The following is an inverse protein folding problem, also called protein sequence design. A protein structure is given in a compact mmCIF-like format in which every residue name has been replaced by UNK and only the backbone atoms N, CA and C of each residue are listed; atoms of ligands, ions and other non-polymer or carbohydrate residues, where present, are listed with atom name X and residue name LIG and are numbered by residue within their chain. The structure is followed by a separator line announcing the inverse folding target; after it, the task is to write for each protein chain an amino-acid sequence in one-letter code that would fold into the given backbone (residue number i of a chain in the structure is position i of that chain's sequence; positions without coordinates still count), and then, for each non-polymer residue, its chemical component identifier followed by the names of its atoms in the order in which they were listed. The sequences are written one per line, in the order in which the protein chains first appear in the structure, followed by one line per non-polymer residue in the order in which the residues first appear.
data_IF_524597441527
#
_entry.id   IF_524597441527
#
_cell.length_a   1.000
_cell.length_b   1.000
_cell.length_c   1.000
_cell.angle_alpha   90.00
_cell.angle_beta   90.00
_cell.angle_gamma   90.00
#
_symmetry.space_group_name_H-M   'P 1'
#
loop_
_entity.id
_entity.type
_entity.pdbx_description
1 polymer ?
#
# COMPACT_ATOMS: atom_id res chain seq x y z
N UNK A 1 -24.61 -24.53 -4.85
CA UNK A 1 -24.61 -23.15 -4.81
C UNK A 1 -23.52 -22.18 -5.36
N UNK A 2 -24.16 -21.47 -6.71
CA UNK A 2 -22.70 -20.89 -7.19
C UNK A 2 -22.43 -19.40 -6.28
N UNK A 3 -21.76 -19.07 -6.11
CA UNK A 3 -21.18 -17.67 -5.99
C UNK A 3 -20.23 -17.10 -7.14
N UNK A 4 -21.53 -15.97 -7.81
CA UNK A 4 -21.23 -15.48 -9.34
C UNK A 4 -20.20 -14.26 -8.03
N UNK A 5 -18.71 -14.61 -8.80
CA UNK A 5 -17.51 -13.32 -8.91
C UNK A 5 -18.20 -12.22 -10.36
N UNK A 6 -19.06 -11.99 -10.38
CA UNK A 6 -18.89 -10.99 -11.07
C UNK A 6 -18.58 -9.42 -11.00
N UNK A 7 -17.39 -10.20 -11.10
CA UNK A 7 -16.08 -8.30 -11.33
C UNK A 7 -16.35 -8.40 -12.99
N UNK A 8 -16.92 -7.62 -13.53
CA UNK A 8 -17.65 -7.45 -14.55
C UNK A 8 -16.23 -6.76 -15.18
N UNK A 9 -15.89 -7.11 -16.49
CA UNK A 9 -14.87 -6.83 -17.56
C UNK A 9 -15.04 -5.62 -17.66
N UNK A 10 -16.28 -5.05 -17.95
CA UNK A 10 -16.75 -3.55 -18.38
C UNK A 10 -16.96 -2.82 -16.83
N UNK A 11 -16.88 -2.81 -15.99
CA UNK A 11 -16.46 -2.33 -14.98
C UNK A 11 -15.22 -1.35 -14.31
N UNK A 12 -13.81 -2.76 -14.48
CA UNK A 12 -12.83 -2.20 -14.86
C UNK A 12 -12.23 -1.48 -15.78
N UNK A 13 -12.89 -1.72 -17.19
CA UNK A 13 -12.29 -0.93 -18.08
C UNK A 13 -13.25 0.40 -18.06
N UNK A 14 -14.47 0.78 -17.24
CA UNK A 14 -14.80 1.95 -17.15
C UNK A 14 -14.25 2.82 -16.13
N UNK A 15 -13.96 2.28 -15.25
CA UNK A 15 -13.06 2.94 -14.17
C UNK A 15 -11.74 3.56 -14.48
N UNK A 16 -10.78 2.73 -15.33
CA UNK A 16 -9.71 2.73 -16.17
C UNK A 16 -9.72 3.99 -17.11
N UNK A 17 -10.98 4.31 -18.03
CA UNK A 17 -11.03 5.02 -18.60
C UNK A 17 -11.59 6.50 -18.23
N UNK A 18 -12.50 6.22 -17.05
CA UNK A 18 -12.52 7.54 -16.02
C UNK A 18 -11.09 8.02 -15.38
N UNK A 19 -10.69 7.24 -14.67
CA UNK A 19 -9.27 7.65 -14.21
C UNK A 19 -8.42 8.23 -15.47
N UNK A 20 -8.37 7.87 -16.69
CA UNK A 20 -6.88 8.34 -17.77
C UNK A 20 -8.03 9.60 -18.43
N UNK A 21 -9.29 9.65 -18.84
CA UNK A 21 -9.95 10.91 -19.70
C UNK A 21 -10.30 11.81 -18.26
N UNK A 22 -10.55 11.77 -17.00
CA UNK A 22 -10.89 12.69 -16.79
C UNK A 22 -10.37 13.05 -15.21
N UNK A 23 -9.94 12.23 -14.11
CA UNK A 23 -9.26 11.81 -13.08
C UNK A 23 -7.49 12.40 -13.19
N UNK A 24 -7.31 11.63 -14.39
CA UNK A 24 -5.28 11.96 -14.62
C UNK A 24 -5.13 13.19 -15.19
N UNK A 25 -5.89 14.20 -15.76
CA UNK A 25 -6.05 15.15 -16.46
C UNK A 25 -6.57 16.37 -15.44
N UNK A 26 -7.51 15.74 -14.78
CA UNK A 26 -8.24 17.11 -13.75
C UNK A 26 -6.82 17.60 -12.65
N UNK A 27 -6.02 16.23 -11.97
CA UNK A 27 -5.26 16.39 -11.08
C UNK A 27 -4.14 16.83 -11.51
N UNK A 28 -3.58 16.78 -12.94
CA UNK A 28 -2.77 17.17 -13.07
C UNK A 28 -2.34 18.30 -13.58
N UNK A 29 -3.80 19.21 -14.36
CA UNK A 29 -4.24 20.50 -14.48
C UNK A 29 -4.15 21.28 -13.22
N UNK A 30 -4.83 20.65 -11.98
CA UNK A 30 -4.81 21.23 -10.81
C UNK A 30 -2.93 21.49 -10.10
N UNK A 31 -2.13 20.46 -10.23
CA UNK A 31 -0.48 20.56 -10.28
C UNK A 31 0.17 21.45 -10.91
N UNK A 32 0.02 21.84 -12.16
CA UNK A 32 0.01 22.55 -13.58
C UNK A 32 -0.04 24.07 -13.23
N UNK A 33 -0.89 24.27 -12.43
CA UNK A 33 -1.80 25.77 -12.07
C UNK A 33 -0.47 26.42 -12.28
N UNK A 34 0.58 26.61 -11.62
CA UNK A 34 1.45 27.96 -11.16
C UNK A 34 2.03 28.44 -12.77
N UNK A 35 2.14 27.12 -13.90
CA UNK A 35 2.77 26.95 -15.18
C UNK A 35 2.16 27.80 -15.86
N UNK A 36 1.18 26.88 -16.11
CA UNK A 36 -0.37 27.10 -17.48
C UNK A 36 -0.65 28.21 -17.36
N UNK A 37 -1.51 28.58 -16.02
CA UNK A 37 -1.99 29.94 -15.40
C UNK A 37 -1.24 31.64 -16.18
N UNK A 38 0.00 31.63 -16.01
CA UNK A 38 0.77 32.81 -16.01
C UNK A 38 0.60 32.59 -17.98
N UNK A 39 1.04 31.71 -18.33
CA UNK A 39 0.63 31.51 -19.94
C UNK A 39 -0.28 32.37 -20.54
N UNK A 40 -1.42 31.44 -20.19
CA UNK A 40 -2.74 31.74 -20.94
C UNK A 40 -3.47 33.26 -20.28
N UNK A 41 -2.88 33.78 -19.45
CA UNK A 41 -3.09 35.33 -19.28
C UNK A 41 -2.55 35.80 -20.46
N UNK A 42 -0.68 35.82 -20.04
CA UNK A 42 -0.09 36.34 -21.09
C UNK A 42 -0.77 35.96 -22.66
N UNK A 43 -1.31 35.17 -23.03
CA UNK A 43 -1.78 34.47 -24.19
C UNK A 43 -3.34 35.73 -24.53
N UNK A 44 -3.71 36.02 -23.61
CA UNK A 44 -4.78 36.34 -23.68
C UNK A 44 -4.72 38.31 -24.74
N UNK A 45 -5.50 38.45 -25.02
CA UNK A 45 -5.90 39.95 -26.14
C UNK A 45 -6.85 41.03 -25.28
N UNK A 46 -6.34 41.99 -24.54
CA UNK A 46 -5.51 42.36 -23.93
C UNK A 46 -4.66 41.34 -23.07
N UNK A 47 -3.21 41.26 -23.13
CA UNK A 47 -2.82 40.35 -22.14
C UNK A 47 -3.49 40.63 -20.48
N UNK A 48 -3.88 39.87 -19.40
CA UNK A 48 -4.01 39.86 -18.18
C UNK A 48 -2.87 39.52 -17.58
N UNK A 49 -3.04 39.85 -16.32
CA UNK A 49 -1.66 39.29 -15.24
C UNK A 49 -2.59 39.19 -13.81
N UNK A 50 -2.23 38.22 -13.66
CA UNK A 50 -2.83 37.63 -11.65
C UNK A 50 -2.48 38.93 -11.32
N UNK A 51 -3.32 39.92 -10.68
CA UNK A 51 -3.88 41.02 -9.95
C UNK A 51 -4.51 40.46 -8.61
N UNK A 52 -3.55 40.61 -7.44
CA UNK A 52 -4.09 40.38 -6.00
C UNK A 52 -3.71 39.42 -5.33
N UNK A 53 -3.53 39.23 -4.21
CA UNK A 53 -3.21 38.26 -3.08
C UNK A 53 -4.00 37.38 -3.15
N UNK A 54 -5.41 37.30 -3.00
CA UNK A 54 -6.29 35.97 -3.50
C UNK A 54 -5.79 35.57 -4.93
N UNK A 55 -6.12 35.74 -6.36
CA UNK A 55 -5.75 34.61 -7.23
C UNK A 55 -4.38 34.03 -6.67
N UNK A 56 -3.36 35.07 -6.61
CA UNK A 56 -1.80 34.45 -6.82
C UNK A 56 -1.78 33.37 -5.17
N UNK A 57 -2.78 33.18 -4.23
CA UNK A 57 -2.52 32.56 -2.99
C UNK A 57 -3.22 31.49 -3.67
N UNK A 58 -4.48 31.33 -4.39
CA UNK A 58 -5.09 30.14 -4.91
C UNK A 58 -3.95 29.37 -5.69
N UNK A 59 -3.56 30.31 -7.27
CA UNK A 59 -2.67 29.25 -7.67
C UNK A 59 -1.43 28.22 -7.11
N UNK A 60 -1.00 29.00 -6.32
CA UNK A 60 0.35 28.25 -5.83
C UNK A 60 -0.69 26.92 -4.55
N UNK A 61 -1.12 27.37 -3.63
CA UNK A 61 -1.97 26.57 -2.45
C UNK A 61 -3.01 25.48 -3.26
N UNK A 62 -3.39 25.25 -4.37
CA UNK A 62 -3.89 24.54 -4.79
C UNK A 62 -3.26 23.04 -5.40
N UNK A 63 -2.12 23.27 -5.54
CA UNK A 63 -1.14 22.32 -6.10
C UNK A 63 -0.62 21.69 -4.98
N UNK A 64 -0.34 22.62 -3.85
CA UNK A 64 0.34 22.07 -2.13
C UNK A 64 -0.91 20.81 -1.76
N UNK A 65 -2.15 21.37 -1.89
CA UNK A 65 -2.96 20.66 -1.31
C UNK A 65 -3.86 19.25 -1.73
N UNK A 66 -3.71 19.48 -3.29
CA UNK A 66 -3.76 18.89 -4.13
C UNK A 66 -2.91 17.38 -3.75
N UNK A 67 -1.18 18.05 -3.89
CA UNK A 67 0.18 16.97 -3.20
C UNK A 67 -0.55 16.11 -1.89
N UNK A 68 -0.45 17.05 -0.70
CA UNK A 68 -1.34 16.33 0.35
C UNK A 68 -1.92 15.56 0.37
N UNK A 69 -3.30 16.22 -0.33
CA UNK A 69 -4.05 14.75 -0.40
C UNK A 69 -3.90 13.63 -1.67
N UNK A 70 -2.98 13.91 -2.26
CA UNK A 70 -2.10 12.46 -2.55
C UNK A 70 -1.66 11.84 -1.88
N UNK A 71 -0.71 12.44 -1.00
CA UNK A 71 0.30 11.45 0.01
C UNK A 71 -0.23 11.20 1.02
N UNK A 72 -1.98 12.23 1.49
CA UNK A 72 -2.54 11.21 2.54
C UNK A 72 -3.02 10.13 1.65
N UNK A 73 -4.14 9.96 0.65
CA UNK A 73 -4.39 9.23 0.27
C UNK A 73 -3.67 7.26 -0.14
N UNK A 74 -2.40 7.79 -0.56
CA UNK A 74 -1.59 6.83 -0.74
C UNK A 74 -1.00 6.12 0.95
N UNK A 75 -1.23 6.86 1.76
CA UNK A 75 -0.71 6.16 2.76
C UNK A 75 -1.56 6.08 4.10
N UNK A 76 -2.44 5.59 2.96
CA UNK A 76 -4.07 5.34 4.32
C UNK A 76 -3.90 4.06 4.99
N UNK A 77 -3.01 3.06 4.93
CA UNK A 77 -2.78 1.88 5.23
C UNK A 77 -1.59 1.94 6.93
N UNK A 78 -1.03 3.15 7.04
CA UNK A 78 -0.09 3.14 7.89
C UNK A 78 -0.47 4.44 9.01
N UNK A 79 0.13 4.58 10.94
CA UNK A 79 -0.40 5.17 11.39
C UNK A 79 -0.06 6.51 11.15
N UNK A 80 -0.45 7.65 11.07
CA UNK A 80 -0.39 9.12 10.56
C UNK A 80 0.87 9.53 10.75
N UNK A 81 1.87 9.65 9.66
CA UNK A 81 2.86 10.13 10.55
C UNK A 81 3.02 11.47 9.88
N UNK A 82 2.79 12.95 10.34
CA UNK A 82 2.43 14.11 9.21
C UNK A 82 4.06 14.91 8.58
N UNK A 83 4.97 14.28 9.03
CA UNK A 83 6.24 15.28 8.22
C UNK A 83 6.29 13.47 6.71
N UNK A 84 6.06 12.85 7.26
CA UNK A 84 6.18 12.12 5.96
C UNK A 84 5.30 12.64 4.86
N UNK A 85 4.23 12.79 5.33
CA UNK A 85 3.47 13.89 4.34
C UNK A 85 3.37 14.61 3.38
N UNK A 86 4.29 15.57 4.36
CA UNK A 86 4.78 16.40 3.78
C UNK A 86 6.10 16.49 3.01
N UNK A 87 6.97 15.45 3.73
CA UNK A 87 8.06 14.91 2.50
C UNK A 87 7.10 14.52 1.23
N UNK A 88 6.80 14.02 1.37
CA UNK A 88 5.77 12.92 0.13
C UNK A 88 5.34 13.81 -0.94
N UNK A 89 4.81 15.05 -0.34
CA UNK A 89 3.94 16.03 -0.99
C UNK A 89 4.95 16.80 -1.46
N UNK A 90 5.88 17.16 -0.71
CA UNK A 90 7.41 17.97 -1.72
C UNK A 90 8.11 16.87 -2.44
N UNK A 91 7.90 15.92 -2.58
CA UNK A 91 8.54 14.70 -3.23
C UNK A 91 8.07 14.66 -4.15
N UNK A 92 6.72 14.72 -4.45
CA UNK A 92 5.42 14.73 -5.63
C UNK A 92 5.73 16.66 -6.56
N UNK A 93 5.18 17.19 -5.83
CA UNK A 93 6.21 18.75 -6.82
C UNK A 93 7.64 18.78 -7.23
N UNK A 94 8.49 18.32 -6.55
CA UNK A 94 9.92 18.09 -6.93
C UNK A 94 9.49 17.43 -8.21
N UNK A 95 8.87 16.44 -8.25
CA UNK A 95 8.70 15.59 -9.89
C UNK A 95 7.84 15.98 -10.66
N UNK A 96 7.09 16.56 -10.36
CA UNK A 96 5.75 17.22 -11.81
C UNK A 96 6.86 18.64 -12.22
N UNK A 97 7.54 19.56 -11.47
CA UNK A 97 8.74 20.30 -12.34
C UNK A 97 9.21 19.83 -13.19
N UNK A 98 10.31 18.76 -13.24
CA UNK A 98 11.03 18.71 -14.38
C UNK A 98 10.01 17.76 -15.34
N UNK A 99 8.84 17.58 -15.05
CA UNK A 99 8.28 16.52 -15.72
C UNK A 99 7.41 17.62 -16.85
N UNK A 100 7.23 18.95 -16.19
CA UNK A 100 6.52 19.52 -17.11
C UNK A 100 7.52 20.95 -18.30
N UNK A 101 8.96 20.81 -17.54
CA UNK A 101 9.98 21.13 -17.95
C UNK A 101 10.29 20.59 -19.27
N UNK A 102 10.23 19.15 -19.32
CA UNK A 102 10.67 17.83 -20.43
C UNK A 102 9.19 18.09 -21.39
N UNK A 103 8.41 18.62 -20.83
CA UNK A 103 7.05 18.40 -21.78
C UNK A 103 6.54 19.51 -22.75
N UNK A 104 7.29 21.00 -22.09
CA UNK A 104 7.75 22.34 -22.74
C UNK A 104 8.48 21.96 -23.84
N UNK A 105 10.07 21.36 -23.71
CA UNK A 105 11.04 21.20 -24.62
C UNK A 105 10.33 20.63 -25.75
N UNK A 106 9.73 19.67 -25.66
CA UNK A 106 8.98 18.64 -27.15
C UNK A 106 7.86 19.32 -27.48
N UNK A 107 6.89 19.65 -26.69
CA UNK A 107 5.36 20.61 -26.66
C UNK A 107 5.29 22.01 -27.17
N UNK A 108 6.18 22.92 -26.68
CA UNK A 108 6.15 24.33 -26.42
C UNK A 108 5.62 24.65 -28.13
N UNK A 109 6.75 24.30 -29.19
CA UNK A 109 6.48 24.90 -30.76
C UNK A 109 4.88 24.65 -31.47
N UNK A 110 4.14 23.94 -29.95
CA UNK A 110 2.77 23.82 -30.71
C UNK A 110 1.81 25.01 -30.75
N UNK A 111 0.89 25.18 -31.90
CA UNK A 111 0.20 26.67 -32.22
C UNK A 111 -0.88 26.77 -31.42
N UNK A 112 -1.36 25.34 -31.14
CA UNK A 112 -2.50 25.03 -30.50
C UNK A 112 -2.25 25.01 -28.93
N UNK A 113 -3.29 26.15 -28.22
CA UNK A 113 -2.68 26.20 -26.73
C UNK A 113 -3.58 24.53 -26.13
N UNK A 114 -4.20 24.16 -26.79
CA UNK A 114 -5.06 23.39 -26.16
C UNK A 114 -4.33 21.91 -26.01
N UNK A 115 -3.28 21.87 -27.55
CA UNK A 115 -2.44 20.45 -27.30
C UNK A 115 -1.34 20.44 -26.38
N UNK A 116 -1.37 21.63 -26.00
CA UNK A 116 0.04 22.07 -25.26
C UNK A 116 -0.37 21.84 -23.74
N UNK A 117 -1.67 22.43 -23.43
CA UNK A 117 -1.77 22.49 -21.74
C UNK A 117 -2.31 20.51 -21.89
N UNK A 118 -3.00 19.98 -22.75
CA UNK A 118 -3.50 18.66 -22.52
C UNK A 118 -2.05 18.07 -22.61
N UNK A 119 -0.98 18.13 -22.46
CA UNK A 119 0.00 17.32 -22.96
C UNK A 119 0.88 17.29 -21.19
N UNK A 120 0.60 18.55 -20.91
CA UNK A 120 1.28 19.35 -19.93
C UNK A 120 0.35 18.66 -18.30
N UNK A 121 -0.90 18.48 -18.50
CA UNK A 121 -1.90 18.25 -17.87
C UNK A 121 -2.03 16.57 -17.56
N UNK A 122 -1.74 15.89 -18.70
CA UNK A 122 -1.18 14.51 -18.94
C UNK A 122 -0.16 13.84 -18.19
N UNK A 123 0.81 14.58 -18.08
CA UNK A 123 1.99 14.43 -17.79
C UNK A 123 2.46 14.64 -16.30
N UNK A 124 1.46 15.52 -15.83
CA UNK A 124 1.79 15.95 -14.34
C UNK A 124 0.80 15.15 -13.70
N UNK A 125 -0.40 14.50 -14.76
CA UNK A 125 -1.13 13.15 -14.02
C UNK A 125 -0.69 12.09 -13.76
N UNK A 126 0.05 11.74 -14.72
CA UNK A 126 0.92 10.34 -15.19
C UNK A 126 1.90 10.86 -14.22
N UNK A 127 2.74 11.20 -13.22
CA UNK A 127 3.64 11.20 -12.55
C UNK A 127 2.97 10.93 -11.06
N UNK A 128 1.58 12.21 -11.01
CA UNK A 128 0.91 12.03 -9.76
C UNK A 128 0.60 10.51 -9.30
N UNK A 129 0.00 9.55 -10.70
CA UNK A 129 -0.31 8.74 -10.41
C UNK A 129 0.93 7.41 -10.62
N UNK A 130 2.15 7.22 -11.10
CA UNK A 130 3.02 6.87 -10.80
C UNK A 130 3.79 7.29 -9.67
N UNK A 131 3.77 8.17 -9.17
CA UNK A 131 3.77 8.69 -7.40
C UNK A 131 3.22 7.75 -6.50
N UNK A 132 1.85 7.71 -6.70
CA UNK A 132 0.78 7.15 -5.65
C UNK A 132 0.90 5.44 -5.74
N UNK A 133 1.36 5.04 -7.24
CA UNK A 133 1.62 3.62 -7.20
C UNK A 133 3.31 2.70 -6.74
N UNK A 134 4.09 4.05 -6.47
CA UNK A 134 5.33 3.33 -6.09
C UNK A 134 5.61 3.56 -4.73
N UNK A 135 4.52 4.67 -3.93
CA UNK A 135 4.10 4.99 -2.31
C UNK A 135 4.02 3.53 -1.89
N UNK A 136 2.40 3.27 -2.59
CA UNK A 136 2.06 1.98 -2.46
C UNK A 136 2.66 0.59 -2.49
N UNK A 137 3.60 0.87 -3.77
CA UNK A 137 4.10 -0.77 -3.53
C UNK A 137 5.25 -0.66 -2.42
N UNK A 138 5.56 0.83 -2.33
CA UNK A 138 6.72 0.51 -1.33
C UNK A 138 6.03 0.86 0.25
N UNK A 139 4.93 1.14 0.56
CA UNK A 139 4.34 0.97 1.84
C UNK A 139 3.96 -0.66 1.94
N UNK A 140 3.50 -1.22 0.92
CA UNK A 140 3.50 -3.00 0.90
C UNK A 140 4.64 -3.72 1.35
N UNK A 141 5.66 -3.09 0.43
CA UNK A 141 6.94 -3.65 0.57
C UNK A 141 7.74 -3.71 1.87
N UNK A 142 6.97 -2.34 2.78
CA UNK A 142 7.70 -1.82 4.18
C UNK A 142 6.65 -1.87 5.12
N UNK A 143 5.89 -2.97 4.71
CA UNK A 143 4.66 -3.12 5.57
C UNK A 143 4.94 -3.86 6.64
N UNK A 144 6.23 -4.67 6.45
CA UNK A 144 7.02 -5.40 7.06
C UNK A 144 8.22 -4.81 8.13
N UNK A 145 8.49 -3.65 8.17
CA UNK A 145 9.50 -3.00 8.92
C UNK A 145 9.37 -2.18 9.91
N UNK A 146 8.51 -1.42 10.01
CA UNK A 146 8.74 -0.58 11.24
C UNK A 146 6.89 -0.42 12.00
N UNK A 147 6.76 -1.02 12.72
CA UNK A 147 5.99 -0.87 14.13
C UNK A 147 6.70 0.04 15.12
N UNK A 148 5.97 1.13 15.22
CA UNK A 148 6.64 1.38 16.92
C UNK A 148 7.05 0.43 18.20
N UNK A 149 7.92 0.54 18.87
CA UNK A 149 7.99 -0.39 19.98
C UNK A 149 6.85 -0.04 20.72
N UNK A 150 5.75 -0.54 20.70
CA UNK A 150 4.77 0.22 21.86
C UNK A 150 3.14 0.10 22.03
N UNK A 151 2.42 -0.29 22.55
CA UNK A 151 1.19 -0.70 22.75
C UNK A 151 1.23 -1.74 21.95
N UNK A 152 0.73 -3.25 22.83
CA UNK A 152 -0.85 -4.01 21.89
C UNK A 152 -2.22 -3.18 21.94
N UNK A 153 -2.95 -3.76 20.59
CA UNK A 153 -3.89 -3.14 20.54
C UNK A 153 -4.91 -3.25 21.84
N UNK A 154 -5.49 -2.66 22.62
CA UNK A 154 -6.43 -2.62 23.86
C UNK A 154 -7.54 -3.58 22.75
N UNK A 155 -7.50 -5.05 23.65
CA UNK A 155 -8.47 -6.05 23.29
C UNK A 155 -7.70 -7.07 22.83
N UNK A 156 -6.41 -6.92 22.33
CA UNK A 156 -5.78 -8.22 21.81
C UNK A 156 -5.86 -9.40 22.88
N UNK A 157 -6.11 -10.65 22.57
CA UNK A 157 -5.86 -11.50 23.82
C UNK A 157 -4.73 -12.16 23.14
N UNK A 158 -3.50 -12.63 24.24
CA UNK A 158 -2.12 -12.44 23.43
C UNK A 158 -2.60 -14.23 23.58
N UNK A 159 -1.76 -14.10 22.29
CA UNK A 159 -1.55 -15.34 21.75
C UNK A 159 -0.90 -16.35 22.61
N UNK A 160 -1.58 -17.94 22.70
CA UNK A 160 -1.40 -19.04 23.61
C UNK A 160 -0.67 -20.13 22.88
N UNK A 161 -0.14 -20.99 23.46
CA UNK A 161 0.07 -22.10 22.84
C UNK A 161 -0.57 -22.95 22.18
N UNK A 162 -0.88 -23.43 21.11
CA UNK A 162 -1.53 -24.49 20.25
C UNK A 162 -2.41 -23.60 19.42
N UNK A 163 -2.51 -22.03 19.61
CA UNK A 163 -3.52 -21.62 19.26
C UNK A 163 -2.79 -21.42 17.38
N UNK A 164 -3.82 -20.68 16.28
CA UNK A 164 -3.53 -20.88 15.16
C UNK A 164 -3.61 -19.01 14.65
N UNK A 165 -3.05 -18.47 14.10
CA UNK A 165 -3.05 -16.91 14.29
C UNK A 165 -2.53 -16.80 12.89
N UNK A 166 -2.64 -15.64 12.37
CA UNK A 166 -2.37 -14.12 11.06
C UNK A 166 -1.84 -13.31 11.55
N UNK A 167 -0.35 -13.87 11.48
CA UNK A 167 0.76 -12.70 11.77
C UNK A 167 1.68 -12.30 10.80
N UNK A 168 2.10 -10.94 10.52
CA UNK A 168 3.75 -10.94 9.64
C UNK A 168 4.91 -11.97 10.31
N UNK A 169 5.01 -13.03 9.53
CA UNK A 169 5.98 -13.95 10.15
C UNK A 169 7.50 -13.39 9.39
N UNK A 170 8.71 -13.02 10.07
CA UNK A 170 9.71 -12.94 9.64
C UNK A 170 10.50 -13.70 8.58
N UNK A 171 11.02 -13.83 7.64
CA UNK A 171 11.78 -14.90 6.51
C UNK A 171 12.89 -15.43 7.50
N UNK A 172 12.91 -16.56 7.06
CA UNK A 172 14.58 -17.03 7.38
C UNK A 172 15.74 -16.62 6.79
N UNK A 173 16.01 -16.32 5.33
CA UNK A 173 17.09 -15.67 4.55
C UNK A 173 17.52 -14.02 5.18
N UNK A 174 15.71 -13.54 5.31
CA UNK A 174 15.99 -12.24 5.85
C UNK A 174 14.97 -11.97 6.79
N UNK A 175 15.32 -12.12 8.06
CA UNK A 175 14.64 -11.50 9.29
C UNK A 175 14.55 -10.16 9.34
N UNK A 176 14.96 -9.35 8.29
CA UNK A 176 14.11 -7.89 8.45
C UNK A 176 12.84 -7.91 7.57
N UNK A 177 13.00 -8.97 6.73
CA UNK A 177 11.83 -9.36 5.76
C UNK A 177 10.53 -9.67 6.74
N UNK A 178 9.65 -8.95 6.66
CA UNK A 178 8.34 -9.85 7.20
C UNK A 178 6.83 -10.27 6.25
N UNK A 179 6.39 -11.85 5.96
CA UNK A 179 5.66 -11.63 5.08
C UNK A 179 4.29 -12.32 6.14
N UNK A 180 2.85 -12.01 5.43
CA UNK A 180 1.82 -12.67 6.08
C UNK A 180 1.31 -14.04 5.91
N UNK A 181 1.61 -14.52 7.20
CA UNK A 181 1.04 -16.18 6.97
C UNK A 181 0.38 -16.24 7.93
N UNK A 182 -0.27 -17.16 7.80
CA UNK A 182 -0.52 -18.49 9.14
C UNK A 182 0.47 -18.79 10.33
N UNK A 183 -0.12 -18.96 11.41
CA UNK A 183 1.18 -19.73 12.36
C UNK A 183 0.72 -20.14 13.22
N UNK A 184 1.37 -21.44 13.70
CA UNK A 184 1.11 -21.80 15.16
C UNK A 184 1.70 -21.38 16.27
N UNK A 185 1.55 -21.19 17.20
CA UNK A 185 2.17 -20.53 18.45
C UNK A 185 2.55 -21.62 19.06
N UNK A 186 3.70 -21.68 18.92
CA UNK A 186 4.48 -22.57 19.84
C UNK A 186 4.94 -22.12 21.42
N UNK A 187 5.75 -21.05 21.72
CA UNK A 187 5.80 -20.60 22.72
C UNK A 187 5.44 -19.28 23.29
N UNK A 188 4.98 -19.06 23.98
CA UNK A 188 4.30 -17.51 24.41
C UNK A 188 5.78 -16.82 25.57
N UNK A 189 6.20 -15.61 25.68
CA UNK A 189 7.77 -15.08 26.42
C UNK A 189 7.00 -13.41 26.32
N UNK A 190 7.41 -12.79 27.39
CA UNK A 190 6.79 -11.41 27.68
C UNK A 190 6.89 -10.40 26.59
N UNK A 191 7.47 -10.38 25.32
CA UNK A 191 6.78 -9.68 24.71
C UNK A 191 7.03 -9.96 22.94
N UNK A 192 7.16 -11.26 23.26
CA UNK A 192 7.35 -12.00 21.50
C UNK A 192 6.65 -13.17 21.96
N UNK A 193 6.16 -13.85 21.02
CA UNK A 193 5.76 -15.44 20.56
C UNK A 193 7.00 -15.88 19.63
N UNK A 194 7.29 -17.59 19.81
CA UNK A 194 7.40 -18.34 19.09
C UNK A 194 6.82 -18.85 18.41
N UNK A 195 6.98 -19.18 16.93
CA UNK A 195 5.44 -19.73 16.17
C UNK A 195 6.40 -20.41 14.60
N UNK A 196 5.64 -21.25 14.82
CA UNK A 196 5.71 -22.40 13.38
C UNK A 196 4.97 -21.69 12.27
N UNK A 197 5.22 -21.88 10.90
CA UNK A 197 4.78 -21.14 9.75
C UNK A 197 4.36 -22.23 9.40
N UNK A 198 2.92 -21.20 9.17
CA UNK A 198 2.09 -22.73 8.09
C UNK A 198 2.10 -21.83 6.59
N UNK A 199 2.04 -23.04 5.20
CA UNK A 199 1.75 -22.39 4.40
C UNK A 199 1.06 -23.64 3.23
N UNK A 200 -0.29 -22.97 2.67
CA UNK A 200 -1.15 -23.73 1.82
C UNK A 200 -0.38 -24.17 0.61
N UNK A 201 1.08 -24.34 0.67
CA UNK A 201 1.24 -24.95 -0.56
C UNK A 201 1.55 -26.38 -0.28
N UNK A 202 1.39 -27.25 -1.50
CA UNK A 202 1.66 -29.08 -0.90
C UNK A 202 3.24 -29.20 -0.55
N UNK A 203 3.61 -29.48 0.70
CA UNK A 203 4.86 -30.32 1.12
C UNK A 203 5.19 -31.58 1.29
N UNK A 204 3.88 -32.40 0.44
CA UNK A 204 4.00 -33.52 1.03
C UNK A 204 5.31 -34.69 0.56
N UNK A 205 5.50 -35.23 1.41
CA UNK A 205 7.26 -36.23 0.88
C UNK A 205 8.18 -35.22 1.32
N UNK A 206 8.11 -34.19 1.89
CA UNK A 206 9.12 -32.81 2.78
C UNK A 206 9.46 -33.25 4.51
N UNK A 207 10.62 -33.67 4.88
CA UNK A 207 11.07 -33.93 6.34
C UNK A 207 10.52 -32.98 6.71
N UNK A 208 10.60 -31.58 6.52
CA UNK A 208 10.80 -30.04 7.08
C UNK A 208 9.36 -29.80 7.10
N UNK A 209 8.43 -30.43 7.12
CA UNK A 209 6.97 -30.20 7.22
C UNK A 209 5.92 -31.03 7.63
N UNK A 210 4.86 -30.85 8.08
CA UNK A 210 3.81 -31.72 8.29
C UNK A 210 2.37 -31.86 7.90
N UNK A 211 1.75 -32.10 7.86
CA UNK A 211 0.64 -32.19 7.18
C UNK A 211 -0.34 -31.60 7.99
N UNK A 212 -1.56 -30.56 8.47
CA UNK A 212 -2.05 -30.05 9.17
C UNK A 212 -3.61 -30.12 8.51
N UNK A 213 -4.31 -30.87 8.98
CA UNK A 213 -5.68 -30.51 8.55
C UNK A 213 -6.37 -29.29 8.95
N UNK A 214 -7.65 -28.96 8.22
CA UNK A 214 -7.76 -27.67 8.25
C UNK A 214 -8.76 -27.87 9.49
N UNK A 215 -9.35 -28.51 10.45
CA UNK A 215 -10.24 -28.94 11.82
C UNK A 215 -11.25 -27.60 11.67
N UNK A 216 -11.57 -26.76 10.55
CA UNK A 216 -12.16 -25.64 10.48
C UNK A 216 -11.80 -24.46 11.02
N UNK A 217 -10.13 -24.12 11.38
CA UNK A 217 -9.12 -23.00 11.98
C UNK A 217 -9.09 -22.13 10.67
N UNK A 218 -9.24 -22.51 9.24
CA UNK A 218 -9.47 -21.56 8.34
C UNK A 218 -10.76 -22.44 7.33
N UNK A 219 -11.51 -21.32 7.53
CA UNK A 219 -12.96 -21.26 7.02
C UNK A 219 -12.88 -20.82 5.41
N UNK A 220 -11.96 -19.80 4.92
CA UNK A 220 -11.80 -19.96 3.46
C UNK A 220 -11.57 -20.56 2.44
N UNK A 221 -10.34 -21.63 2.66
CA UNK A 221 -9.48 -22.60 1.84
C UNK A 221 -9.99 -24.07 1.97
N UNK A 222 -10.78 -24.47 3.19
CA UNK A 222 -11.24 -25.51 3.20
C UNK A 222 -10.30 -26.64 3.03
N UNK A 223 -9.20 -26.26 2.99
CA UNK A 223 -7.88 -27.12 2.38
C UNK A 223 -7.02 -27.89 3.42
N UNK A 224 -6.23 -28.83 3.62
CA UNK A 224 -5.23 -29.09 4.05
C UNK A 224 -4.25 -27.90 4.43
N UNK A 225 -3.38 -27.82 4.86
CA UNK A 225 -2.11 -27.10 5.21
C UNK A 225 -0.76 -28.10 5.69
N UNK A 226 -0.11 -27.35 5.32
CA UNK A 226 1.77 -27.81 5.88
C UNK A 226 2.16 -26.80 6.85
N UNK A 227 2.59 -27.54 8.28
CA UNK A 227 3.29 -26.47 9.38
C UNK A 227 5.02 -26.78 8.72
N UNK A 228 6.15 -25.98 8.73
CA UNK A 228 7.36 -25.84 9.03
C UNK A 228 7.77 -26.69 10.29
N UNK A 229 8.67 -27.70 10.31
CA UNK A 229 8.82 -28.17 11.52
C UNK A 229 10.80 -28.39 10.85
N UNK A 230 11.15 -28.98 12.60
CA UNK A 230 13.01 -29.34 12.27
C UNK A 230 13.74 -27.96 11.83
N UNK A 231 13.67 -27.22 12.39
CA UNK A 231 13.90 -25.45 12.37
C UNK A 231 13.48 -24.78 13.08
N UNK A 232 14.73 -24.09 14.31
CA UNK A 232 14.54 -22.90 15.21
C UNK A 232 13.28 -22.47 14.75
N UNK A 233 12.23 -22.23 15.76
CA UNK A 233 10.97 -21.12 16.08
C UNK A 233 11.52 -20.07 15.36
N UNK A 234 10.38 -19.28 15.10
CA UNK A 234 10.28 -17.74 13.96
C UNK A 234 10.20 -17.29 15.79
N UNK A 235 10.62 -16.08 15.90
CA UNK A 235 10.30 -14.71 17.01
C UNK A 235 9.21 -13.69 16.70
N UNK A 236 8.49 -13.84 16.63
CA UNK A 236 7.06 -12.63 16.05
C UNK A 236 6.44 -11.60 17.21
N UNK A 237 6.82 -10.50 16.86
CA UNK A 237 6.55 -9.39 18.09
C UNK A 237 4.74 -9.40 18.25
N UNK A 238 4.01 -9.50 19.45
CA UNK A 238 2.80 -9.45 19.79
C UNK A 238 2.14 -8.77 18.54
N UNK A 239 3.07 -7.21 17.96
CA UNK A 239 2.68 -6.43 17.13
C UNK A 239 2.44 -6.87 16.28
N UNK A 240 2.98 -7.82 15.69
CA UNK A 240 2.60 -8.27 14.26
C UNK A 240 1.64 -9.34 13.98
N UNK A 241 1.11 -9.48 15.23
CA UNK A 241 -0.68 -10.22 15.13
C UNK A 241 -1.55 -9.40 14.36
N UNK A 242 -2.17 -9.98 12.92
CA UNK A 242 -2.61 -9.10 12.27
C UNK A 242 -4.34 -9.32 13.06
N UNK A 243 -4.49 -10.44 13.79
CA UNK A 243 -5.98 -10.43 14.34
C UNK A 243 -6.26 -10.15 16.07
N UNK A 244 -7.13 -9.39 16.31
CA UNK A 244 -7.20 -9.98 17.91
C UNK A 244 -7.95 -11.12 18.85
N UNK A 245 -8.39 -12.16 17.90
CA UNK A 245 -8.27 -13.26 18.38
C UNK A 245 -7.82 -14.67 17.70
N UNK A 246 -7.39 -15.74 17.68
CA UNK A 246 -6.62 -16.44 17.27
C UNK A 246 -7.74 -17.02 15.82
N UNK A 247 -7.89 -17.84 14.54
CA UNK A 247 -7.82 -18.39 14.07
C UNK A 247 -8.82 -19.68 14.21
N UNK A 248 -8.36 -20.15 15.23
CA UNK A 248 -8.63 -21.33 15.88
C UNK A 248 -7.89 -22.11 16.76
N UNK A 249 -7.77 -23.20 17.07
CA UNK A 249 -6.88 -24.02 17.59
C UNK A 249 -5.81 -25.06 16.19
N UNK A 250 -4.53 -25.26 17.08
CA UNK A 250 -4.02 -26.32 15.94
C UNK A 250 -4.55 -27.83 16.06
N UNK A 251 -4.87 -28.66 15.09
CA UNK A 251 -5.03 -30.28 15.76
C UNK A 251 -3.90 -31.08 16.22
N UNK A 252 -4.88 -31.24 17.37
CA UNK A 252 -4.16 -32.03 18.43
C UNK A 252 -2.86 -33.22 17.98
N UNK A 253 -3.58 -33.78 16.95
CA UNK A 253 -2.38 -34.94 16.25
C UNK A 253 -0.94 -33.86 16.14
N UNK A 254 -0.68 -32.91 15.05
CA UNK A 254 0.06 -31.88 14.77
C UNK A 254 0.83 -31.36 15.70
N UNK A 255 -0.39 -30.69 17.05
CA UNK A 255 0.32 -29.62 17.88
C UNK A 255 1.06 -30.68 18.82
N UNK A 256 0.84 -32.09 19.26
CA UNK A 256 1.81 -33.23 19.92
C UNK A 256 2.95 -33.56 18.72
N UNK A 257 3.06 -33.16 17.44
CA UNK A 257 4.37 -33.37 17.15
C UNK A 257 5.01 -32.09 17.16
N UNK A 258 4.60 -30.80 17.35
CA UNK A 258 5.33 -29.62 17.10
C UNK A 258 5.64 -29.45 18.96
N UNK A 259 5.07 -29.61 19.80
CA UNK A 259 5.53 -29.52 21.34
C UNK A 259 6.18 -30.60 21.79
N UNK A 260 7.24 -31.02 21.11
CA UNK A 260 7.88 -31.97 21.19
C UNK A 260 9.66 -31.21 20.94
#
# INVERSE_FOLDING_TARGET
MARGSNSSCGGIGCAAILLLTFVLPTLGYLLSLPLTLPDLMAAQTPPQQLHGFVPYLATYAIPVVVALGLALFAGRRRAFVWWLVLARAAALLALVAPALWWTESKVGDQPLWNVRATAESLAAGLVAAAFVAAVRWWDRSRGGTLAPKGTQRPGTQRPAPGEVWLAMVPLREDPARQLRHYCVVLAAHADHAEVAQITSQDKDGRSDHIRMPNDGWDKVSGRPHWVEIGRPPRQVDYRLFLKTRPQGHCPAPVWRQLSR
#
